data_IF_093285561707
#
_entry.id   IF_093285561707
#
_cell.length_a   1.000
_cell.length_b   1.000
_cell.length_c   1.000
_cell.angle_alpha   90.00
_cell.angle_beta   90.00
_cell.angle_gamma   90.00
#
_symmetry.space_group_name_H-M   'P 1'
#
loop_
_entity.id
_entity.type
_entity.pdbx_description
1 polymer ?
#
# COMPACT_ATOMS: atom_id res chain seq x y z
N UNK A 1 37.08 9.97 -38.56
CA UNK A 1 37.00 8.39 -37.84
C UNK A 1 37.91 8.73 -36.15
N UNK A 2 36.95 7.94 -35.24
CA UNK A 2 35.57 7.63 -35.01
C UNK A 2 35.00 7.85 -34.17
N UNK A 3 33.28 8.47 -34.33
CA UNK A 3 32.60 9.02 -33.38
C UNK A 3 31.74 7.69 -32.89
N UNK A 4 32.01 7.51 -31.62
CA UNK A 4 31.55 6.35 -30.49
C UNK A 4 30.15 5.71 -30.55
N UNK A 5 29.55 4.36 -30.92
CA UNK A 5 28.99 3.80 -30.72
C UNK A 5 27.68 4.33 -29.59
N UNK A 6 26.85 5.11 -29.18
CA UNK A 6 26.01 5.16 -28.44
C UNK A 6 24.50 4.44 -28.67
N UNK A 7 24.56 3.36 -29.10
CA UNK A 7 23.57 2.60 -29.77
C UNK A 7 23.30 1.24 -28.45
N UNK A 8 23.97 0.59 -27.56
CA UNK A 8 23.89 -0.38 -26.95
C UNK A 8 22.97 -0.19 -25.47
N UNK A 9 22.42 0.66 -25.10
CA UNK A 9 21.99 0.55 -23.86
C UNK A 9 20.56 0.88 -23.50
N UNK A 10 19.40 0.80 -25.25
CA UNK A 10 18.00 0.84 -25.32
C UNK A 10 17.63 0.07 -25.14
N UNK A 11 17.41 -1.32 -25.48
CA UNK A 11 16.84 -2.41 -25.24
C UNK A 11 16.36 -3.19 -23.52
N UNK A 12 17.08 -2.37 -22.79
CA UNK A 12 16.96 -2.44 -20.83
C UNK A 12 15.93 -1.43 -20.93
N UNK A 13 16.06 -0.25 -20.95
CA UNK A 13 15.41 0.35 -21.00
C UNK A 13 13.93 0.85 -20.96
N UNK A 14 13.96 0.18 -22.50
CA UNK A 14 12.59 -0.34 -23.11
C UNK A 14 11.45 -1.11 -22.82
N UNK A 15 12.57 -2.18 -22.09
CA UNK A 15 11.54 -3.31 -21.72
C UNK A 15 11.12 -2.91 -20.41
N UNK A 16 12.12 -2.22 -19.26
CA UNK A 16 11.76 -1.90 -18.53
C UNK A 16 10.53 -1.05 -18.32
N UNK A 17 10.33 0.26 -19.29
CA UNK A 17 9.40 0.87 -19.52
C UNK A 17 8.00 -0.37 -19.57
N UNK A 18 8.11 -0.63 -20.42
CA UNK A 18 6.71 -1.61 -20.66
C UNK A 18 6.18 -2.57 -19.69
N UNK A 19 7.61 -2.96 -19.02
CA UNK A 19 6.99 -3.43 -17.61
C UNK A 19 6.27 -2.68 -16.71
N UNK A 20 6.63 -1.34 -16.94
CA UNK A 20 6.20 -0.64 -15.75
C UNK A 20 4.65 -0.54 -16.23
N UNK A 21 4.38 -0.03 -17.38
CA UNK A 21 3.18 0.27 -18.00
C UNK A 21 1.89 -0.89 -17.68
N UNK A 22 2.31 -1.69 -17.91
CA UNK A 22 2.02 -3.23 -17.65
C UNK A 22 1.17 -3.44 -16.04
N UNK A 23 2.56 -3.20 -14.99
CA UNK A 23 2.43 -3.23 -14.03
C UNK A 23 1.69 -2.24 -13.30
N UNK A 24 1.18 -1.05 -13.87
CA UNK A 24 0.49 0.21 -13.34
C UNK A 24 -1.20 0.15 -13.77
N UNK A 25 -0.90 -0.70 -15.38
CA UNK A 25 -2.55 -1.02 -15.75
C UNK A 25 -3.50 -2.53 -14.47
N UNK A 26 -2.02 -3.20 -14.54
CA UNK A 26 -2.40 -3.99 -13.17
C UNK A 26 -3.31 -3.48 -12.18
N UNK A 27 -1.80 -2.95 -11.75
CA UNK A 27 -2.85 -1.87 -10.33
C UNK A 27 -3.86 -1.12 -10.18
N UNK A 28 -4.54 -0.17 -11.46
CA UNK A 28 -5.49 0.22 -12.31
C UNK A 28 -6.56 -0.68 -11.75
N UNK A 29 -6.51 -2.01 -12.61
CA UNK A 29 -7.98 -2.93 -12.20
C UNK A 29 -7.80 -3.53 -11.05
N UNK A 30 -7.00 -3.68 -10.10
CA UNK A 30 -6.55 -3.99 -9.14
C UNK A 30 -7.61 -3.11 -7.93
N UNK A 31 -7.20 -2.03 -8.11
CA UNK A 31 -7.96 -1.14 -7.54
C UNK A 31 -9.38 -0.83 -8.16
N UNK A 32 -9.73 -1.03 -8.66
CA UNK A 32 -11.27 -0.77 -9.47
C UNK A 32 -11.58 -2.26 -9.05
N UNK A 33 -11.01 -3.29 -8.94
CA UNK A 33 -12.00 -4.46 -8.58
C UNK A 33 -12.20 -4.02 -7.01
N UNK A 34 -11.37 -3.94 -6.00
CA UNK A 34 -11.58 -3.74 -4.65
C UNK A 34 -12.20 -2.60 -4.17
N UNK A 35 -12.84 -1.83 -5.24
CA UNK A 35 -13.69 -0.15 -5.08
C UNK A 35 -15.00 -0.60 -5.45
N UNK A 36 -14.97 -1.56 -6.97
CA UNK A 36 -16.46 -2.06 -7.28
C UNK A 36 -17.10 -3.00 -6.74
N UNK A 37 -16.01 -3.75 -5.75
CA UNK A 37 -16.84 -5.16 -5.21
C UNK A 37 -18.07 -5.00 -3.75
N UNK A 38 -18.69 -5.30 -4.25
CA UNK A 38 -19.90 -5.81 -3.45
C UNK A 38 -19.62 -6.81 -2.05
N UNK A 39 -19.62 -5.95 -0.74
CA UNK A 39 -19.36 -6.57 0.82
C UNK A 39 -21.00 -7.54 0.80
N UNK A 40 -20.64 -9.19 0.96
CA UNK A 40 -21.44 -10.02 1.46
C UNK A 40 -21.35 -10.02 3.31
N UNK A 41 -21.98 -9.18 4.21
CA UNK A 41 -21.82 -9.37 5.56
C UNK A 41 -22.31 -10.41 6.02
N UNK A 42 -23.04 -10.90 5.59
CA UNK A 42 -23.94 -12.53 6.19
C UNK A 42 -22.61 -13.59 5.96
N UNK A 43 -22.22 -13.23 4.71
CA UNK A 43 -20.67 -14.41 4.80
C UNK A 43 -19.30 -13.58 5.35
N UNK A 44 -19.24 -12.43 5.22
CA UNK A 44 -18.01 -11.98 5.32
C UNK A 44 -17.38 -12.04 4.20
N UNK A 45 -17.70 -11.72 2.96
CA UNK A 45 -17.02 -12.04 1.43
C UNK A 45 -17.59 -11.03 0.70
N UNK A 46 -16.92 -11.04 0.11
CA UNK A 46 -16.53 -9.58 -1.00
C UNK A 46 -16.96 -10.13 -2.66
N UNK A 47 -18.32 -9.88 -3.46
CA UNK A 47 -18.25 -9.95 -4.59
C UNK A 47 -17.63 -9.31 -5.41
N UNK A 48 -17.21 -9.74 -6.88
CA UNK A 48 -17.02 -9.07 -7.95
C UNK A 48 -18.06 -8.26 -8.69
N UNK A 49 -18.36 -7.00 -9.10
CA UNK A 49 -19.02 -6.54 -9.56
C UNK A 49 -18.80 -6.47 -11.17
N UNK A 50 -18.02 -6.46 -11.70
CA UNK A 50 -17.30 -6.36 -12.98
C UNK A 50 -16.47 -7.31 -13.43
N UNK A 51 -16.12 -7.46 -14.97
CA UNK A 51 -15.12 -8.43 -15.51
C UNK A 51 -13.83 -8.06 -15.16
N UNK A 52 -12.89 -8.04 -14.45
CA UNK A 52 -11.21 -8.30 -14.92
C UNK A 52 -10.70 -9.15 -15.45
N UNK A 53 -10.52 -8.96 -16.81
CA UNK A 53 -9.78 -10.26 -17.24
C UNK A 53 -8.24 -10.51 -17.27
N UNK A 54 -7.81 -9.23 -16.81
CA UNK A 54 -6.06 -8.73 -16.62
C UNK A 54 -5.61 -9.67 -15.17
N UNK A 55 -6.85 -9.14 -14.29
CA UNK A 55 -6.72 -9.98 -13.00
C UNK A 55 -7.56 -11.27 -12.96
N UNK A 56 -7.88 -12.28 -14.01
CA UNK A 56 -8.74 -13.32 -14.14
C UNK A 56 -9.93 -13.65 -13.74
N UNK A 57 -10.44 -12.35 -12.99
CA UNK A 57 -11.95 -12.41 -11.88
C UNK A 57 -13.02 -12.20 -13.23
N UNK A 58 -13.83 -13.18 -12.81
CA UNK A 58 -15.46 -13.13 -13.70
C UNK A 58 -16.08 -11.93 -12.89
N UNK A 59 -17.02 -11.26 -13.34
CA UNK A 59 -18.20 -11.03 -12.27
C UNK A 59 -18.86 -11.98 -11.94
N UNK A 60 -19.64 -11.90 -10.40
CA UNK A 60 -19.94 -12.67 -9.26
C UNK A 60 -18.46 -13.64 -8.94
N UNK A 61 -17.40 -13.62 -9.00
CA UNK A 61 -16.63 -14.66 -9.02
C UNK A 61 -16.73 -13.99 -7.19
N UNK A 62 -16.64 -14.71 -6.38
CA UNK A 62 -17.00 -14.73 -4.72
C UNK A 62 -15.03 -14.22 -4.37
N UNK A 63 -14.67 -13.32 -3.66
CA UNK A 63 -13.49 -12.93 -3.24
C UNK A 63 -13.61 -12.80 -1.98
N UNK A 64 -12.95 -14.13 -1.46
CA UNK A 64 -13.51 -14.53 0.06
C UNK A 64 -14.39 -14.99 -0.04
N UNK A 65 -14.98 -16.57 0.22
CA UNK A 65 -16.15 -16.87 0.46
C UNK A 65 -15.69 -18.67 0.16
N UNK A 66 -15.16 -19.33 0.07
CA UNK A 66 -15.04 -21.02 0.45
C UNK A 66 -13.88 -20.97 1.00
N UNK A 67 -13.85 -21.88 1.77
CA UNK A 67 -12.62 -22.76 2.61
C UNK A 67 -11.88 -22.56 1.35
N UNK A 68 -12.18 -23.23 0.37
CA UNK A 68 -11.65 -23.91 -0.77
C UNK A 68 -11.03 -22.68 -1.62
N UNK A 69 -11.09 -21.69 -1.56
CA UNK A 69 -11.34 -20.68 -2.66
C UNK A 69 -9.49 -20.23 -1.76
N UNK A 70 -8.29 -19.70 -2.78
CA UNK A 70 -7.37 -19.33 -2.62
C UNK A 70 -7.92 -17.35 -2.96
N UNK A 71 -7.36 -17.24 -1.66
CA UNK A 71 -7.09 -15.55 -1.69
C UNK A 71 -6.73 -15.15 -2.72
N UNK A 72 -7.33 -14.00 -3.40
CA UNK A 72 -6.41 -13.47 -4.53
C UNK A 72 -5.18 -12.86 -3.96
N UNK A 73 -4.24 -13.15 -4.89
CA UNK A 73 -2.88 -12.91 -4.43
C UNK A 73 -2.02 -12.00 -5.22
N UNK A 74 -2.07 -10.53 -5.60
CA UNK A 74 -1.23 -9.46 -6.49
C UNK A 74 -0.12 -10.09 -7.00
N UNK A 75 0.89 -10.72 -6.10
CA UNK A 75 1.81 -11.12 -5.86
C UNK A 75 1.86 -12.51 -7.36
N UNK A 76 0.98 -13.04 -7.20
CA UNK A 76 0.81 -14.25 -8.24
C UNK A 76 0.23 -13.90 -9.61
N UNK A 77 -0.47 -12.42 -9.52
CA UNK A 77 -1.01 -12.29 -10.86
C UNK A 77 0.74 -11.28 -11.45
N UNK A 78 1.21 -10.94 -10.74
CA UNK A 78 2.58 -10.18 -11.39
C UNK A 78 3.27 -11.00 -11.93
N UNK A 79 3.81 -12.40 -10.87
CA UNK A 79 4.54 -14.13 -11.55
C UNK A 79 3.98 -14.51 -12.93
N UNK A 80 2.63 -14.44 -13.00
CA UNK A 80 1.72 -14.97 -13.79
C UNK A 80 2.11 -14.07 -15.26
N UNK A 81 2.24 -12.99 -15.38
CA UNK A 81 2.33 -11.69 -15.94
C UNK A 81 3.84 -11.68 -16.67
N UNK A 82 4.59 -12.51 -16.34
CA UNK A 82 6.23 -12.41 -16.35
C UNK A 82 6.82 -11.36 -15.90
N UNK A 83 6.37 -11.08 -14.58
CA UNK A 83 6.82 -9.51 -14.25
C UNK A 83 8.02 -9.56 -13.38
N UNK A 84 9.59 -9.06 -14.18
CA UNK A 84 10.84 -9.22 -13.27
C UNK A 84 10.56 -8.47 -11.91
N UNK A 85 11.31 -8.80 -11.21
CA UNK A 85 11.19 -8.69 -9.34
C UNK A 85 9.49 -8.21 -9.12
N UNK A 86 8.95 -9.29 -8.99
CA UNK A 86 7.75 -8.76 -8.34
C UNK A 86 7.67 -8.38 -7.01
N UNK A 87 8.30 -8.57 -5.91
CA UNK A 87 8.50 -8.38 -4.77
C UNK A 87 8.75 -6.21 -4.87
N UNK A 88 8.96 -5.93 -5.75
CA UNK A 88 9.33 -4.50 -5.60
C UNK A 88 7.54 -3.78 -5.68
N UNK A 89 7.21 -4.34 -6.15
CA UNK A 89 5.56 -3.37 -6.78
C UNK A 89 4.69 -3.93 -5.08
N UNK A 90 5.26 -5.08 -4.59
CA UNK A 90 4.30 -5.55 -3.11
C UNK A 90 4.71 -4.67 -1.94
N UNK A 91 4.33 -3.55 -1.02
CA UNK A 91 4.26 -2.93 -0.13
C UNK A 91 4.76 -4.28 0.91
N UNK A 92 5.78 -4.05 1.30
CA UNK A 92 6.29 -5.27 2.53
C UNK A 92 5.56 -5.12 3.85
N UNK A 93 5.40 -6.33 4.47
CA UNK A 93 4.39 -6.23 5.91
C UNK A 93 4.23 -5.47 6.61
N UNK A 94 3.32 -4.89 7.47
CA UNK A 94 3.00 -3.57 7.84
C UNK A 94 4.01 -4.01 9.23
N UNK A 95 4.16 -5.33 9.63
CA UNK A 95 5.57 -5.33 10.87
C UNK A 95 6.89 -5.00 10.80
N UNK A 96 7.16 -5.02 9.28
CA UNK A 96 8.72 -5.10 8.65
C UNK A 96 8.63 -3.15 8.61
N UNK A 97 7.64 -2.69 7.88
CA UNK A 97 7.37 -1.52 8.31
C UNK A 97 7.75 -1.09 6.74
N UNK A 98 6.86 -0.28 5.91
CA UNK A 98 7.62 0.40 5.00
C UNK A 98 7.95 2.02 4.90
N UNK A 99 8.35 2.65 3.73
CA UNK A 99 9.18 3.99 3.95
C UNK A 99 8.46 4.86 4.90
N UNK A 100 7.38 5.11 5.76
CA UNK A 100 7.08 5.65 7.06
C UNK A 100 8.14 5.19 8.35
N UNK A 101 7.76 4.33 8.31
CA UNK A 101 8.36 3.49 9.32
C UNK A 101 10.29 3.92 9.47
N UNK A 102 11.09 3.53 8.06
CA UNK A 102 12.31 3.66 8.13
C UNK A 102 12.91 5.20 8.10
N UNK A 103 11.29 5.85 7.47
CA UNK A 103 11.73 7.74 7.90
C UNK A 103 12.18 7.85 9.40
N UNK A 104 11.15 7.28 10.01
CA UNK A 104 10.76 7.64 11.65
C UNK A 104 12.01 6.73 12.35
N UNK A 105 12.64 5.61 11.82
CA UNK A 105 13.84 4.35 13.04
C UNK A 105 14.83 5.70 12.63
N UNK A 106 14.84 5.28 11.16
CA UNK A 106 16.49 5.84 10.49
C UNK A 106 16.76 7.24 10.32
N UNK A 107 16.12 7.91 9.95
CA UNK A 107 16.75 9.07 9.60
C UNK A 107 15.84 10.33 10.74
N UNK A 108 14.50 9.88 11.56
CA UNK A 108 14.03 10.77 12.59
C UNK A 108 14.58 10.69 14.10
N UNK A 109 15.06 9.47 14.11
CA UNK A 109 15.80 9.21 15.29
C UNK A 109 17.31 9.97 15.92
N UNK A 110 17.46 10.48 15.10
CA UNK A 110 18.76 11.38 14.89
C UNK A 110 18.34 13.06 14.70
N UNK A 111 17.17 13.68 15.05
CA UNK A 111 16.76 14.70 15.27
C UNK A 111 15.96 14.85 16.69
N UNK A 112 16.15 14.09 17.70
CA UNK A 112 15.76 14.03 18.73
C UNK A 112 16.16 15.40 19.75
N UNK A 113 17.63 15.64 19.28
CA UNK A 113 17.83 16.57 20.07
C UNK A 113 17.38 18.58 20.11
N UNK A 114 16.71 18.25 18.37
CA UNK A 114 16.04 19.99 18.09
C UNK A 114 15.26 19.76 18.94
N UNK A 115 14.02 19.24 19.24
CA UNK A 115 12.69 19.52 19.82
C UNK A 115 12.79 20.10 20.81
N UNK A 116 14.27 19.73 21.90
CA UNK A 116 13.68 19.92 23.11
C UNK A 116 14.06 21.51 23.55
N UNK A 117 14.65 22.34 23.10
CA UNK A 117 14.99 23.74 22.67
C UNK A 117 13.84 24.43 22.46
N UNK A 118 12.33 24.23 21.15
CA UNK A 118 11.48 24.53 20.92
C UNK A 118 10.41 24.29 22.41
N UNK A 119 10.23 23.33 23.24
CA UNK A 119 9.53 23.62 24.27
C UNK A 119 9.63 23.88 25.38
N UNK A 120 11.07 24.59 25.55
CA UNK A 120 11.52 25.59 26.64
C UNK A 120 10.48 27.20 26.51
N UNK A 121 10.85 27.18 24.86
CA UNK A 121 9.84 28.70 24.29
C UNK A 121 8.36 27.99 24.02
N UNK A 122 7.68 27.37 24.24
CA UNK A 122 6.42 26.66 24.75
C UNK A 122 5.76 27.73 25.28
N UNK A 123 4.89 28.61 24.93
CA UNK A 123 3.87 29.21 25.82
C UNK A 123 3.08 28.18 26.77
N UNK A 124 3.14 28.78 27.90
CA UNK A 124 2.22 28.18 29.39
C UNK A 124 1.26 27.76 29.23
N UNK A 125 0.64 26.59 29.26
CA UNK A 125 -1.17 26.09 28.39
C UNK A 125 -1.76 27.05 29.66
N UNK A 126 -2.86 27.98 29.17
CA UNK A 126 -3.93 28.34 30.47
C UNK A 126 -4.68 27.38 31.01
N UNK A 127 -4.58 28.05 32.71
CA UNK A 127 -4.83 27.04 33.28
C UNK A 127 -6.54 27.68 33.63
N UNK A 128 -7.10 26.63 33.23
CA UNK A 128 -8.78 26.44 33.11
C UNK A 128 -9.18 26.48 31.89
N UNK A 129 -8.92 25.95 30.92
CA UNK A 129 -9.46 25.16 30.01
C UNK A 129 -10.26 24.10 30.00
N UNK A 130 -11.59 24.02 30.22
CA UNK A 130 -12.66 22.36 30.25
C UNK A 130 -12.04 21.87 29.74
N UNK A 131 -11.88 20.18 30.07
CA UNK A 131 -11.05 18.87 29.23
C UNK A 131 -12.24 18.88 27.98
N UNK A 132 -11.82 19.34 26.75
CA UNK A 132 -12.80 18.47 25.99
C UNK A 132 -13.04 17.06 26.22
N UNK A 133 -14.28 16.59 26.57
CA UNK A 133 -15.01 15.52 26.81
C UNK A 133 -14.10 14.85 25.78
N UNK A 134 -13.37 13.73 26.41
CA UNK A 134 -13.06 12.84 25.77
C UNK A 134 -13.71 11.52 25.84
N UNK A 135 -14.05 10.97 24.39
CA UNK A 135 -15.45 10.00 24.36
C UNK A 135 -14.79 8.85 24.88
N UNK A 136 -13.96 8.68 26.11
CA UNK A 136 -13.78 7.52 27.38
C UNK A 136 -14.61 7.96 28.19
N UNK A 137 -15.27 7.02 28.58
CA UNK A 137 -16.43 7.04 29.81
C UNK A 137 -16.10 6.44 30.92
N UNK A 138 -16.86 6.46 31.36
CA UNK A 138 -16.30 5.92 33.42
C UNK A 138 -16.27 4.59 33.11
N UNK A 139 -15.25 3.60 32.23
CA UNK A 139 -14.71 2.07 32.21
C UNK A 139 -13.52 2.04 33.00
N UNK A 140 -13.09 3.17 33.26
CA UNK A 140 -11.60 2.99 33.79
C UNK A 140 -11.59 3.52 35.44
N UNK A 141 -12.90 3.55 36.13
CA UNK A 141 -12.59 3.92 37.42
C UNK A 141 -13.03 2.52 38.27
N UNK A 142 -12.18 1.66 37.83
CA UNK A 142 -11.57 0.51 39.38
C UNK A 142 -10.16 -0.15 39.47
#
# INVERSE_FOLDING_TARGET
MQGTDYSANKPTEDKAKAQKELVEELKVQWKLLWNERVNDEVRAEGISVANYESLRVERGTIIHATRDFKPLNFKEILETHMVENPERYIQPDRREGGWGKFVKTEITKNQGQKTKRAQDYAPKKPKGKQPKKSGRGWLHAH
#
